data_IF_810238179077
#
_entry.id   IF_810238179077
#
_cell.length_a   1.000
_cell.length_b   1.000
_cell.length_c   1.000
_cell.angle_alpha   90.00
_cell.angle_beta   90.00
_cell.angle_gamma   90.00
#
_symmetry.space_group_name_H-M   'P 1'
#
loop_
_entity.id
_entity.type
_entity.pdbx_description
1 polymer ?
#
# COMPACT_ATOMS: atom_id res chain seq x y z
N UNK A 1 -12.82 7.75 10.29
CA UNK A 1 -11.57 8.26 9.50
C UNK A 1 -11.27 7.10 8.10
N UNK A 2 -11.45 7.33 6.94
CA UNK A 2 -10.44 5.73 6.39
C UNK A 2 -9.48 6.95 5.66
N UNK A 3 -8.55 6.26 5.21
CA UNK A 3 -7.60 6.50 4.38
C UNK A 3 -7.52 5.70 3.22
N UNK A 4 -7.39 6.53 1.70
CA UNK A 4 -7.18 5.57 0.49
C UNK A 4 -5.65 5.57 0.34
N UNK A 5 -5.04 4.55 -0.23
CA UNK A 5 -3.97 4.38 -0.68
C UNK A 5 -3.82 4.13 -2.38
N UNK A 6 -3.79 4.93 -3.35
CA UNK A 6 -3.53 4.52 -4.41
C UNK A 6 -2.06 3.90 -4.82
N UNK A 7 -1.81 3.38 -5.36
CA UNK A 7 -0.68 2.72 -5.95
C UNK A 7 -0.73 2.01 -7.24
N UNK A 8 0.58 2.11 -8.12
CA UNK A 8 0.78 1.85 -9.30
C UNK A 8 1.18 0.23 -9.17
N UNK A 9 0.98 -0.51 -10.19
CA UNK A 9 1.24 -1.71 -10.64
C UNK A 9 2.54 -2.37 -11.30
N UNK A 10 3.59 -2.82 -11.35
CA UNK A 10 4.67 -3.33 -11.88
C UNK A 10 4.03 -3.50 -13.35
N UNK A 11 3.15 -3.95 -13.77
CA UNK A 11 2.46 -4.05 -14.87
C UNK A 11 1.94 -2.88 -15.53
N UNK A 12 2.17 -2.19 -14.96
CA UNK A 12 1.52 -0.53 -15.53
C UNK A 12 -0.06 -0.40 -15.47
N UNK A 13 -0.45 -1.30 -14.63
CA UNK A 13 -1.91 -0.91 -13.80
C UNK A 13 -1.72 0.10 -12.77
N UNK A 14 -3.07 0.43 -12.64
CA UNK A 14 -3.42 1.70 -11.36
C UNK A 14 -4.51 0.74 -10.16
N UNK A 15 -3.66 0.91 -9.08
CA UNK A 15 -4.11 0.13 -7.72
C UNK A 15 -5.07 1.05 -7.02
N UNK A 16 -5.97 0.74 -6.41
CA UNK A 16 -6.38 1.70 -4.92
C UNK A 16 -7.40 1.03 -3.46
N UNK A 17 -6.65 0.83 -2.89
CA UNK A 17 -6.89 0.41 -1.26
C UNK A 17 -7.32 1.15 -0.50
N UNK A 18 -8.55 1.06 -0.17
CA UNK A 18 -9.47 1.64 1.17
C UNK A 18 -9.01 0.92 2.28
N UNK A 19 -8.28 1.96 3.57
CA UNK A 19 -8.33 1.23 4.58
C UNK A 19 -8.92 1.88 5.69
N UNK A 20 -9.32 1.50 6.94
CA UNK A 20 -9.79 1.93 8.12
C UNK A 20 -8.57 2.19 8.99
N UNK A 21 -8.33 4.17 9.71
CA UNK A 21 -7.59 4.32 10.17
C UNK A 21 -7.45 5.46 9.30
N UNK A 22 -6.92 6.54 10.31
CA UNK A 22 -5.63 7.79 9.81
C UNK A 22 -4.55 7.64 9.56
N UNK A 23 -4.17 6.95 8.18
CA UNK A 23 -2.51 6.59 7.69
C UNK A 23 -1.62 7.97 7.78
N UNK A 24 -0.77 8.49 8.72
CA UNK A 24 0.17 9.36 8.21
C UNK A 24 1.41 8.94 7.84
N UNK A 25 1.50 8.01 8.47
CA UNK A 25 3.12 6.75 8.04
C UNK A 25 3.05 6.07 6.83
N UNK A 26 4.08 6.77 5.68
CA UNK A 26 4.12 6.06 4.23
C UNK A 26 4.41 4.92 4.33
N UNK A 27 5.14 4.53 5.21
CA UNK A 27 5.56 3.36 5.90
C UNK A 27 4.55 2.43 6.23
N UNK A 28 4.02 2.85 7.41
CA UNK A 28 2.53 2.06 7.45
C UNK A 28 1.32 1.74 6.62
N UNK A 29 1.72 2.83 5.39
CA UNK A 29 0.86 2.87 4.26
C UNK A 29 0.91 1.35 3.33
N UNK A 30 2.52 1.51 3.27
CA UNK A 30 3.10 -0.14 2.96
C UNK A 30 3.26 -0.98 3.13
N UNK A 31 3.14 -0.90 4.74
CA UNK A 31 2.91 -2.18 5.35
C UNK A 31 1.28 -3.06 5.26
N UNK A 32 0.41 -1.92 5.28
CA UNK A 32 -1.07 -2.11 5.67
C UNK A 32 -1.69 -2.69 4.56
N UNK A 33 -1.21 -1.92 3.15
CA UNK A 33 -1.17 -2.44 1.75
C UNK A 33 -1.21 -3.75 1.87
N UNK A 34 0.11 -4.48 1.73
CA UNK A 34 0.68 -5.86 1.73
C UNK A 34 0.51 -6.64 2.59
N UNK A 35 0.43 -6.18 3.98
CA UNK A 35 -0.65 -7.30 4.52
C UNK A 35 -2.77 -7.08 4.39
N UNK A 36 -2.80 -5.78 3.44
CA UNK A 36 -4.47 -6.29 2.90
C UNK A 36 -4.45 -7.09 1.74
N UNK A 37 -2.92 -6.73 0.76
CA UNK A 37 -2.94 -7.78 -0.64
C UNK A 37 -2.42 -9.38 -0.38
N UNK A 38 -2.16 -9.67 1.57
CA UNK A 38 -1.72 -10.96 1.77
C UNK A 38 -0.39 -11.28 0.93
N UNK A 39 0.19 -10.47 1.03
CA UNK A 39 1.67 -10.49 0.28
C UNK A 39 2.52 -11.57 1.11
N UNK A 40 3.03 -12.44 0.56
CA UNK A 40 3.96 -13.41 1.43
C UNK A 40 5.31 -12.34 1.95
N UNK A 41 5.98 -12.52 2.66
CA UNK A 41 7.47 -11.76 2.94
C UNK A 41 7.52 -10.91 3.93
N UNK A 42 6.81 -11.12 5.72
CA UNK A 42 6.77 -10.43 6.57
C UNK A 42 7.99 -10.12 7.33
N UNK A 43 9.19 -10.76 7.31
CA UNK A 43 10.36 -10.63 7.48
C UNK A 43 11.36 -10.09 6.98
N UNK A 44 10.82 -10.02 5.78
CA UNK A 44 11.65 -8.88 4.31
C UNK A 44 11.63 -7.27 4.57
N UNK A 45 12.07 -6.36 3.78
CA UNK A 45 11.87 -5.37 3.83
C UNK A 45 10.70 -4.89 2.91
N UNK A 46 9.43 -3.68 3.30
CA UNK A 46 8.42 -3.68 2.77
C UNK A 46 8.38 -3.90 1.58
N UNK A 47 9.63 -2.51 1.26
CA UNK A 47 9.63 -2.25 -0.58
C UNK A 47 9.94 -3.78 -1.64
N UNK A 48 10.34 -4.31 -1.36
CA UNK A 48 10.64 -5.69 -1.55
C UNK A 48 9.91 -6.59 -1.76
N UNK A 49 8.59 -6.60 -0.60
CA UNK A 49 7.38 -7.24 -0.63
C UNK A 49 6.48 -6.48 -1.23
N UNK A 50 6.13 -5.56 -1.32
CA UNK A 50 5.60 -4.82 -2.17
C UNK A 50 5.62 -5.28 -4.27
N UNK A 51 6.81 -5.09 -4.41
CA UNK A 51 7.36 -5.14 -5.57
C UNK A 51 7.58 -6.95 -5.95
N UNK A 52 7.71 -7.55 -5.05
CA UNK A 52 7.30 -9.37 -5.16
C UNK A 52 5.68 -9.42 -5.70
N UNK A 53 4.77 -8.75 -4.89
CA UNK A 53 3.47 -8.80 -5.05
C UNK A 53 2.85 -7.71 -6.25
N UNK A 54 4.03 -7.49 -7.83
CA UNK A 54 3.58 -6.27 -8.61
C UNK A 54 3.28 -5.05 -8.34
N UNK A 55 3.98 -4.73 -7.23
CA UNK A 55 3.73 -3.02 -6.93
C UNK A 55 4.35 -2.70 -6.73
N UNK A 56 4.84 -1.08 -7.20
CA UNK A 56 5.63 -0.20 -7.28
C UNK A 56 5.38 0.70 -5.64
N UNK A 57 6.45 0.52 -4.94
CA UNK A 57 6.41 1.11 -3.67
C UNK A 57 6.55 2.35 -3.53
N UNK A 58 7.42 3.30 -4.72
CA UNK A 58 7.19 4.86 -4.47
C UNK A 58 6.08 5.54 -5.35
N UNK A 59 5.00 4.47 -5.99
CA UNK A 59 4.06 5.06 -6.20
C UNK A 59 2.65 5.29 -5.33
N UNK A 60 3.62 4.59 -4.18
CA UNK A 60 2.27 4.77 -2.84
C UNK A 60 1.72 5.79 -2.31
N UNK A 61 0.64 6.43 -2.83
CA UNK A 61 0.21 7.67 -2.07
C UNK A 61 -1.14 7.38 -1.02
N UNK A 62 -1.08 8.30 0.19
CA UNK A 62 -2.21 8.04 0.85
C UNK A 62 -3.01 9.32 0.51
N UNK A 63 -3.93 9.06 0.53
CA UNK A 63 -5.48 10.36 0.79
C UNK A 63 -6.27 10.33 1.67
N UNK A 64 -6.61 11.12 2.55
CA UNK A 64 -7.71 10.72 4.16
C UNK A 64 -8.52 11.10 3.31
N UNK A 65 -9.67 10.30 3.49
CA UNK A 65 -11.13 10.82 3.08
C UNK A 65 -11.92 10.07 4.29
N UNK A 66 -12.60 11.85 4.97
CA UNK A 66 -13.09 11.58 5.63
C UNK A 66 -14.44 11.69 5.32
N UNK A 67 -15.70 10.76 6.03
CA UNK A 67 -16.95 11.03 5.67
C UNK A 67 -17.56 12.06 6.83
#
# INVERSE_FOLDING_TARGET
>A
MKTQISFKQLDGDDGVALVNGNITNPQEAKRILASKLDLPGEQEDIDARLKRGGIDPASIRTTHVSE
#
